data_IF_023827722194
#
_entry.id   IF_023827722194
#
_cell.length_a   1.000
_cell.length_b   1.000
_cell.length_c   1.000
_cell.angle_alpha   90.00
_cell.angle_beta   90.00
_cell.angle_gamma   90.00
#
_symmetry.space_group_name_H-M   'P 1'
#
loop_
_entity.id
_entity.type
_entity.pdbx_description
1 polymer ?
#
# COMPACT_ATOMS: atom_id res chain seq x y z
N UNK A 1 24.72 12.37 -13.72
CA UNK A 1 23.58 12.82 -13.85
C UNK A 1 23.24 13.21 -14.76
N UNK A 2 21.85 12.33 -15.96
CA UNK A 2 21.75 11.95 -16.59
C UNK A 2 20.18 11.75 -17.13
N UNK A 3 19.50 12.61 -17.16
CA UNK A 3 17.97 12.14 -17.54
C UNK A 3 16.98 12.86 -16.41
N UNK A 4 16.81 14.01 -16.22
CA UNK A 4 15.43 13.80 -15.48
C UNK A 4 14.31 13.94 -16.25
N UNK A 5 13.67 12.29 -16.10
CA UNK A 5 12.63 11.29 -16.52
C UNK A 5 11.40 12.30 -16.66
N UNK A 6 11.01 12.89 -17.79
CA UNK A 6 9.80 13.57 -18.08
C UNK A 6 8.62 12.68 -17.23
N UNK A 7 8.18 13.74 -16.44
CA UNK A 7 6.97 13.43 -15.58
C UNK A 7 5.82 13.27 -16.08
N UNK A 8 5.01 12.94 -15.59
CA UNK A 8 3.22 13.42 -16.41
C UNK A 8 2.22 12.17 -15.71
N UNK A 9 0.85 12.44 -15.14
CA UNK A 9 -0.22 11.71 -15.24
C UNK A 9 -0.87 10.73 -16.34
N UNK A 10 -0.99 9.90 -15.80
CA UNK A 10 -2.14 9.22 -16.55
C UNK A 10 -3.18 10.10 -17.49
N UNK A 11 -3.62 10.09 -18.92
CA UNK A 11 -4.68 11.14 -19.35
C UNK A 11 -6.05 10.92 -18.48
N UNK A 12 -6.28 9.83 -18.09
CA UNK A 12 -7.73 9.27 -17.29
C UNK A 12 -7.56 9.71 -15.75
N UNK A 13 -7.13 10.32 -14.93
CA UNK A 13 -6.54 10.19 -13.26
C UNK A 13 -8.40 10.46 -12.71
N UNK A 14 -8.39 9.58 -12.09
CA UNK A 14 -9.43 8.97 -10.91
C UNK A 14 -9.20 10.14 -9.58
N UNK A 15 -10.18 10.14 -8.69
CA UNK A 15 -10.14 11.54 -7.79
C UNK A 15 -9.76 10.59 -6.64
N UNK A 16 -8.69 10.11 -5.66
CA UNK A 16 -8.20 9.18 -4.89
C UNK A 16 -9.49 9.45 -4.28
N UNK A 17 -10.07 8.17 -3.33
CA UNK A 17 -11.22 8.14 -2.60
C UNK A 17 -10.84 7.11 -1.49
N UNK A 18 -11.16 7.24 0.31
CA UNK A 18 -10.48 6.62 1.49
C UNK A 18 -12.14 6.45 1.79
N UNK A 19 -12.51 5.43 2.32
CA UNK A 19 -13.50 5.13 2.99
C UNK A 19 -13.43 4.61 4.59
N UNK A 20 -13.52 5.07 5.36
CA UNK A 20 -13.06 4.98 6.63
C UNK A 20 -14.08 3.71 7.32
N UNK A 21 -13.87 3.22 8.33
CA UNK A 21 -14.92 2.40 9.28
C UNK A 21 -14.30 2.64 10.39
N UNK A 22 -14.82 2.73 11.48
CA UNK A 22 -15.10 2.88 12.95
C UNK A 22 -16.22 2.41 13.55
N UNK A 23 -15.51 1.28 14.30
CA UNK A 23 -16.81 0.04 14.91
C UNK A 23 -15.89 0.64 16.67
N UNK A 24 -16.62 0.90 17.48
CA UNK A 24 -16.57 0.79 18.88
C UNK A 24 -17.59 0.62 20.00
N UNK A 25 -17.27 -0.24 20.85
CA UNK A 25 -17.78 -0.52 22.08
C UNK A 25 -17.47 -0.03 23.35
N UNK A 26 -18.43 0.97 24.14
CA UNK A 26 -17.50 0.81 25.42
C UNK A 26 -18.62 0.19 26.35
N UNK A 27 -18.34 0.11 27.53
CA UNK A 27 -18.35 -0.47 28.28
C UNK A 27 -18.51 -0.21 29.72
N UNK A 28 -18.76 0.37 30.96
CA UNK A 28 -19.21 0.32 32.27
C UNK A 28 -19.22 -1.12 32.79
N UNK A 29 -17.97 -1.54 33.79
CA UNK A 29 -18.05 -2.72 34.63
C UNK A 29 -17.96 -2.41 35.82
N UNK A 30 -17.99 -3.57 36.64
CA UNK A 30 -17.63 -2.98 38.17
C UNK A 30 -16.73 -2.76 38.66
N UNK A 31 -16.55 -2.26 39.80
CA UNK A 31 -15.44 -1.97 40.13
C UNK A 31 -14.44 -0.53 39.81
N UNK A 32 -15.84 0.53 39.08
CA UNK A 32 -14.62 1.62 38.60
C UNK A 32 -14.07 1.08 37.29
N UNK A 33 -14.17 0.13 36.32
CA UNK A 33 -13.13 -0.22 35.18
C UNK A 33 -14.01 0.33 34.17
N UNK A 34 -14.01 0.39 32.65
CA UNK A 34 -14.40 1.19 31.60
C UNK A 34 -13.12 0.13 30.80
N UNK A 35 -14.20 -0.57 29.96
CA UNK A 35 -13.76 -1.52 28.59
C UNK A 35 -13.91 -0.85 27.29
N UNK A 36 -13.20 -0.12 26.54
CA UNK A 36 -13.49 0.09 25.22
C UNK A 36 -12.49 -0.80 24.25
N UNK A 37 -13.50 -1.07 23.23
CA UNK A 37 -12.98 -2.21 22.38
C UNK A 37 -13.82 -1.75 20.71
N UNK A 38 -12.46 -1.21 19.80
CA UNK A 38 -12.25 -0.54 19.00
C UNK A 38 -12.07 -1.39 17.59
N UNK A 39 -12.48 -1.30 16.41
CA UNK A 39 -11.94 -1.72 15.01
C UNK A 39 -11.90 -0.63 14.13
N UNK A 40 -11.15 -0.59 13.51
CA UNK A 40 -10.86 0.72 12.75
C UNK A 40 -9.96 0.23 11.26
N UNK A 41 -11.02 0.44 10.44
CA UNK A 41 -10.77 0.24 8.86
C UNK A 41 -10.56 1.19 8.16
N UNK A 42 -9.34 1.47 6.84
CA UNK A 42 -9.55 2.12 5.92
C UNK A 42 -9.29 1.09 4.83
N UNK A 43 -10.15 1.71 3.60
CA UNK A 43 -9.81 1.16 2.03
C UNK A 43 -10.12 2.23 0.92
N UNK A 44 -8.73 2.57 0.42
CA UNK A 44 -8.50 3.87 0.22
C UNK A 44 -8.16 2.91 -1.87
N UNK A 45 -8.94 3.97 -2.60
CA UNK A 45 -9.20 3.30 -4.14
C UNK A 45 -8.62 4.52 -4.95
N UNK A 46 -8.43 4.26 -6.24
CA UNK A 46 -7.69 5.30 -7.23
C UNK A 46 -6.47 6.15 -6.08
N UNK A 47 -6.27 5.49 -5.65
CA UNK A 47 -4.39 5.98 -4.77
C UNK A 47 -3.63 6.16 -6.03
N UNK A 48 -2.46 7.19 -6.09
CA UNK A 48 -1.26 7.86 -6.65
C UNK A 48 0.05 6.82 -6.31
N UNK A 49 0.16 6.20 -7.57
CA UNK A 49 1.14 5.42 -7.65
C UNK A 49 2.12 6.18 -8.56
N UNK A 50 3.36 5.66 -8.82
CA UNK A 50 4.66 6.38 -9.71
C UNK A 50 5.28 5.12 -9.92
N UNK A 51 5.29 5.07 -11.18
CA UNK A 51 6.08 4.18 -12.03
C UNK A 51 6.83 4.60 -13.56
N UNK A 52 7.75 4.10 -14.35
CA UNK A 52 8.32 4.17 -15.13
C UNK A 52 7.55 3.79 -16.12
N UNK A 53 6.65 4.39 -17.28
CA UNK A 53 6.33 3.73 -18.20
C UNK A 53 7.12 3.46 -19.42
N UNK A 54 8.24 3.70 -19.33
CA UNK A 54 9.21 3.10 -20.15
C UNK A 54 10.33 2.35 -19.75
N UNK A 55 9.85 1.39 -18.58
CA UNK A 55 10.66 0.79 -18.05
C UNK A 55 10.99 -1.13 -19.15
N UNK A 56 11.84 -1.30 -18.98
CA UNK A 56 12.44 -2.66 -19.85
C UNK A 56 11.15 -3.76 -19.38
N UNK A 57 10.11 -4.28 -20.54
CA UNK A 57 9.61 -5.51 -20.31
C UNK A 57 10.38 -6.82 -20.27
N UNK A 58 10.19 -7.70 -19.48
CA UNK A 58 10.64 -9.10 -19.35
C UNK A 58 10.34 -9.94 -20.11
N UNK A 59 10.67 -10.88 -20.95
CA UNK A 59 10.47 -11.81 -21.76
C UNK A 59 9.86 -13.09 -20.48
N UNK A 60 8.45 -13.54 -20.81
CA UNK A 60 8.24 -15.16 -20.41
C UNK A 60 8.79 -16.09 -21.20
N UNK A 61 9.57 -16.69 -19.86
CA UNK A 61 9.98 -18.18 -20.30
C UNK A 61 9.11 -19.33 -21.08
N UNK A 62 9.47 -19.98 -21.96
CA UNK A 62 10.40 -20.01 -22.65
C UNK A 62 11.00 -19.25 -24.22
N UNK A 63 9.76 -18.49 -23.97
CA UNK A 63 9.56 -17.59 -25.23
C UNK A 63 11.27 -16.81 -25.64
N UNK A 64 12.00 -16.59 -26.75
CA UNK A 64 12.83 -15.81 -26.36
C UNK A 64 12.94 -14.09 -26.10
N UNK A 65 13.77 -13.67 -25.97
CA UNK A 65 14.82 -14.01 -25.80
C UNK A 65 15.74 -14.87 -24.97
N UNK A 66 14.92 -15.87 -24.00
CA UNK A 66 15.43 -16.64 -22.80
C UNK A 66 16.23 -17.72 -22.85
N UNK A 67 17.33 -17.16 -22.14
CA UNK A 67 18.29 -18.51 -22.11
C UNK A 67 17.86 -20.04 -21.87
N UNK A 68 18.65 -20.76 -22.88
CA UNK A 68 18.44 -22.38 -22.17
C UNK A 68 18.48 -22.46 -21.11
N UNK A 69 17.69 -23.21 -20.25
CA UNK A 69 17.57 -23.93 -19.08
C UNK A 69 17.03 -23.32 -17.66
N UNK A 70 16.21 -22.15 -18.42
CA UNK A 70 14.80 -21.73 -17.31
C UNK A 70 13.88 -21.89 -17.19
N UNK A 71 13.31 -22.51 -16.30
CA UNK A 71 12.11 -23.25 -16.30
C UNK A 71 10.80 -22.08 -17.16
N UNK A 72 9.92 -22.54 -17.63
CA UNK A 72 8.68 -21.83 -18.33
C UNK A 72 7.80 -20.84 -17.47
N UNK A 73 7.29 -20.06 -17.26
CA UNK A 73 6.96 -18.88 -16.81
C UNK A 73 7.86 -17.66 -15.54
N UNK A 74 9.33 -17.94 -16.21
CA UNK A 74 10.54 -17.77 -15.61
C UNK A 74 10.35 -15.80 -16.59
N UNK A 75 10.66 -14.98 -15.43
CA UNK A 75 10.56 -13.37 -15.97
C UNK A 75 12.03 -13.04 -16.00
N UNK A 76 12.39 -13.03 -17.50
CA UNK A 76 13.78 -12.53 -17.83
C UNK A 76 14.09 -11.16 -18.30
N UNK A 77 15.24 -10.45 -17.96
CA UNK A 77 15.55 -9.19 -18.33
C UNK A 77 17.25 -9.51 -19.33
N UNK A 78 16.60 -9.46 -20.90
CA UNK A 78 17.83 -9.95 -21.64
C UNK A 78 18.97 -8.72 -21.41
N UNK A 79 20.27 -9.04 -21.29
CA UNK A 79 21.48 -8.04 -21.47
C UNK A 79 21.79 -7.93 -22.87
N UNK A 80 21.82 -6.61 -23.16
CA UNK A 80 21.52 -5.50 -22.39
C UNK A 80 19.76 -5.34 -22.13
N UNK A 81 19.87 -4.71 -21.01
CA UNK A 81 18.39 -4.30 -20.86
C UNK A 81 18.14 -3.14 -21.46
N UNK A 82 16.77 -3.33 -22.38
CA UNK A 82 16.60 -1.95 -23.86
C UNK A 82 15.68 -1.89 -22.47
N UNK A 83 15.09 -0.51 -22.70
CA UNK A 83 14.06 -0.18 -22.42
C UNK A 83 13.09 0.05 -23.47
N UNK A 84 11.72 -0.22 -23.34
CA UNK A 84 10.96 -0.05 -24.48
C UNK A 84 10.54 0.45 -26.09
N UNK A 85 11.10 1.75 -25.37
CA UNK A 85 11.78 2.91 -26.95
C UNK A 85 12.78 2.98 -26.16
N UNK A 86 14.01 3.13 -26.67
CA UNK A 86 15.75 2.67 -26.72
C UNK A 86 15.92 4.52 -26.79
N UNK A 87 14.85 5.21 -27.70
CA UNK A 87 15.41 6.40 -27.84
C UNK A 87 14.66 7.27 -27.01
N UNK A 88 13.68 6.79 -25.84
CA UNK A 88 13.22 7.82 -24.65
C UNK A 88 13.88 6.98 -23.49
N UNK A 89 14.65 8.36 -22.58
CA UNK A 89 15.09 8.26 -21.01
C UNK A 89 13.48 7.43 -20.24
N UNK A 90 13.81 7.78 -19.31
CA UNK A 90 13.22 7.12 -18.07
C UNK A 90 11.63 8.17 -18.21
N UNK A 91 10.78 7.55 -17.67
CA UNK A 91 9.36 8.02 -17.88
C UNK A 91 8.77 8.12 -17.14
N UNK A 92 9.02 8.60 -15.74
CA UNK A 92 8.24 8.51 -14.21
C UNK A 92 6.46 9.03 -14.73
N UNK A 93 5.56 8.21 -14.66
CA UNK A 93 4.36 8.65 -14.83
C UNK A 93 3.43 8.44 -13.56
N UNK A 94 2.53 9.35 -12.90
CA UNK A 94 1.57 8.44 -11.98
C UNK A 94 0.48 8.15 -12.39
N UNK A 95 0.32 7.24 -12.07
CA UNK A 95 -1.27 6.15 -11.98
C UNK A 95 -2.11 6.23 -10.89
N UNK A 96 -3.36 6.32 -11.41
CA UNK A 96 -4.39 6.18 -9.78
C UNK A 96 -4.97 4.81 -10.11
N UNK A 97 -4.04 3.87 -10.16
CA UNK A 97 -4.18 2.09 -10.05
C UNK A 97 -4.38 1.71 -8.58
N UNK A 98 -3.66 2.77 -7.58
CA UNK A 98 -3.22 2.73 -6.41
C UNK A 98 -4.64 1.85 -5.49
N UNK A 99 -4.48 0.91 -4.28
CA UNK A 99 -5.68 0.60 -3.51
C UNK A 99 -4.70 -0.11 -2.50
N UNK A 100 -5.14 0.74 -1.00
CA UNK A 100 -4.92 0.58 0.17
C UNK A 100 -5.70 -0.42 1.13
N UNK A 101 -5.58 -0.81 2.49
CA UNK A 101 -6.60 -1.58 2.95
C UNK A 101 -5.90 -1.71 3.91
N UNK A 102 -6.62 -1.43 5.15
CA UNK A 102 -5.76 -0.80 6.40
C UNK A 102 -7.26 -1.65 7.29
N UNK A 103 -6.53 -2.39 8.16
CA UNK A 103 -7.48 -3.04 9.22
C UNK A 103 -7.05 -3.22 10.84
N UNK A 104 -7.18 -2.64 12.15
CA UNK A 104 -6.98 -2.38 13.30
C UNK A 104 -8.03 -2.67 14.06
N UNK A 105 -7.15 -3.64 15.35
CA UNK A 105 -8.28 -3.06 16.18
C UNK A 105 -7.73 -2.24 17.29
N UNK A 106 -8.31 -1.92 18.47
CA UNK A 106 -7.79 -1.55 19.64
C UNK A 106 -8.80 -1.94 21.13
N UNK A 107 -8.20 -2.20 22.37
CA UNK A 107 -8.72 -2.29 23.45
C UNK A 107 -8.19 -1.38 24.38
N UNK A 108 -8.71 -0.46 24.81
CA UNK A 108 -8.31 0.38 26.26
C UNK A 108 -8.96 0.13 27.56
N UNK A 109 -8.56 -0.14 28.26
CA UNK A 109 -8.75 -0.40 29.64
C UNK A 109 -8.47 0.77 30.76
N UNK A 110 -9.26 1.29 31.51
CA UNK A 110 -8.94 1.79 32.36
C UNK A 110 -9.94 1.46 33.81
N UNK A 111 -8.97 1.73 34.69
CA UNK A 111 -9.31 1.03 36.10
C UNK A 111 -9.21 2.58 37.36
N UNK A 112 -10.61 3.43 37.91
CA UNK A 112 -10.23 4.11 39.03
C UNK A 112 -10.39 3.91 40.48
N UNK A 113 -9.17 3.70 41.22
CA UNK A 113 -9.26 3.20 42.56
C UNK A 113 -10.14 4.51 43.55
N UNK A 114 -11.02 4.06 44.74
CA UNK A 114 -11.74 5.18 45.55
C UNK A 114 -10.69 6.11 46.14
N UNK A 115 -9.01 5.15 46.07
CA UNK A 115 -8.31 5.90 47.10
C UNK A 115 -7.55 7.19 46.14
N UNK A 116 -7.91 7.85 44.70
CA UNK A 116 -7.54 8.42 44.36
C UNK A 116 -6.01 8.11 43.00
N UNK A 117 -5.86 6.68 43.04
CA UNK A 117 -5.01 5.73 42.34
C UNK A 117 -6.33 5.54 40.51
N UNK A 118 -5.50 5.48 39.35
CA UNK A 118 -5.82 5.20 38.34
C UNK A 118 -5.07 4.56 37.25
N UNK A 119 -5.24 3.30 36.65
CA UNK A 119 -4.56 2.65 35.90
C UNK A 119 -5.39 2.76 34.59
N UNK A 120 -4.73 2.92 33.17
CA UNK A 120 -5.06 2.46 32.64
C UNK A 120 -3.86 1.59 31.00
N UNK A 121 -4.57 0.52 30.20
CA UNK A 121 -4.19 0.33 29.83
C UNK A 121 -4.35 0.26 27.83
N UNK A 122 -3.81 -0.02 27.28
CA UNK A 122 -4.26 0.22 25.53
C UNK A 122 -3.12 -0.21 24.47
N UNK A 123 -4.13 -0.90 24.03
CA UNK A 123 -3.25 -2.27 23.07
C UNK A 123 -3.95 -2.06 21.57
N UNK A 124 -3.47 -1.59 20.39
CA UNK A 124 -3.76 -1.65 18.86
C UNK A 124 -3.07 -2.58 18.19
#
# INVERSE_FOLDING_TARGET
MPGGGRLGIQPDPFTPTVLNYHFEIEQGLPSNISLRVGYIGSRGYHEVLRADANKAFPAICPASPCPAGLPAGTKYFPNPVVRRNPLLGSAGIFFTSGINNFNGGFVDVNRRFRTGLAFRTNYT
#
